data_IF_384126605032
#
_entry.id   IF_384126605032
#
_cell.length_a   1.000
_cell.length_b   1.000
_cell.length_c   1.000
_cell.angle_alpha   90.00
_cell.angle_beta   90.00
_cell.angle_gamma   90.00
#
_symmetry.space_group_name_H-M   'P 1'
#
loop_
_entity.id
_entity.type
_entity.pdbx_description
1 polymer ?
#
# COMPACT_ATOMS: atom_id res chain seq x y z
N UNK A 1 -6.13 0.21 18.18
CA UNK A 1 -5.03 -0.08 19.30
C UNK A 1 -3.91 -1.14 18.91
N UNK A 2 -4.30 -2.02 18.45
CA UNK A 2 -3.33 -3.58 18.41
C UNK A 2 -2.40 -2.70 17.08
N UNK A 3 -3.64 -2.31 16.02
CA UNK A 3 -2.10 -2.02 14.87
C UNK A 3 -1.94 -1.27 14.85
N UNK A 4 -1.87 -0.30 15.26
CA UNK A 4 -0.80 1.20 15.85
C UNK A 4 0.49 0.46 16.60
N UNK A 5 0.36 -0.08 17.52
CA UNK A 5 1.20 -0.91 18.41
C UNK A 5 1.90 -1.95 17.82
N UNK A 6 1.71 -2.88 17.26
CA UNK A 6 2.34 -3.30 16.08
C UNK A 6 3.10 -2.62 14.97
N UNK A 7 2.71 -1.70 14.55
CA UNK A 7 3.56 -0.65 13.44
C UNK A 7 4.51 -0.07 14.08
N UNK A 8 4.25 0.80 15.46
CA UNK A 8 5.43 0.91 16.53
C UNK A 8 6.42 0.41 16.44
N UNK A 9 6.13 -0.94 17.18
CA UNK A 9 6.94 -1.85 17.13
C UNK A 9 7.94 -2.30 16.70
N UNK A 10 7.29 -2.65 14.53
CA UNK A 10 8.25 -2.86 13.88
C UNK A 10 9.04 -1.34 13.29
N UNK A 11 8.26 -0.79 13.71
CA UNK A 11 9.91 0.88 13.19
C UNK A 11 10.97 0.68 14.20
N UNK A 12 10.39 0.56 15.67
CA UNK A 12 11.72 0.66 16.94
C UNK A 12 12.47 -0.56 16.51
N UNK A 13 12.23 -1.81 16.04
CA UNK A 13 13.16 -2.68 15.47
C UNK A 13 13.85 -2.72 13.78
N UNK A 14 13.62 -0.96 13.33
CA UNK A 14 14.24 -1.26 11.70
C UNK A 14 13.06 -2.64 10.79
N UNK A 15 11.93 -2.91 11.07
CA UNK A 15 11.24 -4.01 10.41
C UNK A 15 10.14 -3.60 9.21
N UNK A 16 9.92 -4.48 8.65
CA UNK A 16 9.17 -3.62 7.59
C UNK A 16 7.61 -4.50 7.84
N UNK A 17 6.30 -3.88 7.71
CA UNK A 17 5.34 -4.31 8.12
C UNK A 17 4.56 -4.59 6.51
N UNK A 18 3.31 -5.57 6.59
CA UNK A 18 2.87 -5.95 5.29
C UNK A 18 1.42 -5.65 6.32
N UNK A 19 0.18 -4.63 5.92
CA UNK A 19 -1.15 -4.96 6.17
C UNK A 19 -1.66 -6.09 5.09
N UNK A 20 -1.95 -7.12 5.31
CA UNK A 20 -3.42 -7.98 5.00
C UNK A 20 -4.25 -7.90 4.65
N UNK A 21 -5.29 -8.10 3.91
CA UNK A 21 -6.67 -8.12 4.05
C UNK A 21 -6.88 -6.79 3.81
N UNK A 22 -6.54 -6.06 2.78
CA UNK A 22 -7.00 -4.64 2.81
C UNK A 22 -7.74 -4.53 1.52
N UNK A 23 -9.40 -4.90 1.81
CA UNK A 23 -10.26 -4.43 0.91
C UNK A 23 -10.71 -3.30 0.37
N UNK A 24 -10.81 -1.98 0.96
CA UNK A 24 -11.47 -1.32 0.96
C UNK A 24 -10.48 0.15 1.24
N UNK A 25 -10.55 1.41 0.60
CA UNK A 25 -10.03 2.64 0.57
C UNK A 25 -9.74 3.00 1.57
N UNK A 26 -10.60 3.40 2.62
CA UNK A 26 -10.53 3.45 3.91
C UNK A 26 -9.60 2.98 4.99
N UNK A 27 -9.59 1.55 4.64
CA UNK A 27 -8.54 0.66 5.46
C UNK A 27 -6.87 1.21 4.80
N UNK A 28 -6.84 0.98 3.98
CA UNK A 28 -5.60 1.70 3.03
C UNK A 28 -5.30 3.01 3.19
N UNK A 29 -6.37 3.81 3.62
CA UNK A 29 -6.04 5.37 4.17
C UNK A 29 -5.45 5.48 5.73
N UNK A 30 -6.47 4.51 6.48
CA UNK A 30 -6.00 4.59 8.13
C UNK A 30 -4.33 3.74 7.91
N UNK A 31 -4.16 2.62 7.56
CA UNK A 31 -3.14 1.80 7.66
C UNK A 31 -1.58 3.29 7.02
N UNK A 32 -2.18 3.47 5.99
CA UNK A 32 -0.98 4.93 5.32
C UNK A 32 -1.01 5.71 6.16
N UNK A 33 -2.01 6.23 6.73
CA UNK A 33 -1.51 7.61 8.08
C UNK A 33 -1.13 6.80 9.42
N UNK A 34 -0.84 5.75 9.82
CA UNK A 34 -0.37 5.16 10.21
C UNK A 34 1.35 4.50 10.59
N UNK A 35 1.40 4.67 8.93
CA UNK A 35 2.81 4.85 8.48
C UNK A 35 3.28 3.36 8.02
N UNK A 36 2.35 2.54 7.66
CA UNK A 36 2.26 1.42 6.83
C UNK A 36 2.18 1.57 5.62
N UNK A 37 3.25 1.16 4.17
CA UNK A 37 3.27 1.62 3.21
C UNK A 37 3.15 0.09 2.15
N UNK A 38 3.56 -0.95 2.74
CA UNK A 38 2.95 -2.47 2.37
C UNK A 38 1.84 -2.46 2.48
N UNK A 39 1.01 -3.23 1.48
CA UNK A 39 -0.16 -3.92 1.66
C UNK A 39 -0.81 -4.72 0.74
N UNK A 40 -1.74 -5.72 1.23
CA UNK A 40 -2.08 -6.86 0.41
C UNK A 40 -3.15 -6.67 1.02
N UNK A 41 -4.32 -7.27 -0.40
CA UNK A 41 -5.56 -7.43 -0.32
C UNK A 41 -6.64 -7.22 -1.47
N UNK A 42 -7.85 -7.24 -1.42
CA UNK A 42 -9.02 -7.66 -2.43
C UNK A 42 -9.22 -5.89 -3.23
N UNK A 43 -8.41 -4.59 -2.04
CA UNK A 43 -8.26 -3.72 -2.60
C UNK A 43 -7.85 -3.39 -4.29
N UNK A 44 -6.47 -4.16 -4.22
CA UNK A 44 -5.60 -4.37 -5.00
C UNK A 44 -5.98 -5.57 -6.24
N UNK A 45 -6.15 -6.66 -5.85
CA UNK A 45 -6.42 -7.87 -6.49
C UNK A 45 -6.98 -8.73 -5.72
N UNK A 46 -7.88 -9.72 -6.41
CA UNK A 46 -8.41 -11.04 -5.93
C UNK A 46 -6.99 -11.73 -6.31
N UNK A 47 -6.91 -13.12 -5.93
CA UNK A 47 -5.95 -14.01 -5.97
C UNK A 47 -6.12 -14.56 -7.05
N UNK A 48 -4.94 -14.42 -8.31
CA UNK A 48 -5.00 -14.78 -9.52
C UNK A 48 -4.60 -16.35 -9.87
N UNK A 49 -5.29 -16.88 -10.30
CA UNK A 49 -4.57 -18.40 -10.99
C UNK A 49 -3.35 -18.38 -11.01
N UNK A 50 -2.16 -19.37 -11.37
CA UNK A 50 -0.77 -19.09 -11.73
C UNK A 50 -0.91 -18.83 -13.47
N UNK A 51 -1.06 -19.32 -14.33
CA UNK A 51 -1.27 -19.01 -15.57
C UNK A 51 -1.73 -17.59 -15.91
N UNK A 52 -2.97 -16.64 -14.89
CA UNK A 52 -2.76 -15.64 -15.14
C UNK A 52 -2.04 -14.43 -14.87
N UNK A 53 -0.84 -14.96 -13.41
CA UNK A 53 -0.06 -14.03 -13.10
C UNK A 53 0.48 -13.17 -14.09
N UNK A 54 0.92 -13.37 -15.12
CA UNK A 54 1.99 -12.78 -15.94
C UNK A 54 1.16 -11.52 -16.52
N UNK A 55 0.12 -11.89 -16.84
CA UNK A 55 -0.55 -10.89 -17.94
C UNK A 55 -0.78 -10.19 -16.50
N UNK A 56 -1.29 -10.49 -15.52
CA UNK A 56 -1.86 -9.80 -14.31
C UNK A 56 -0.88 -8.76 -13.68
N UNK A 57 0.72 -9.32 -13.66
CA UNK A 57 1.58 -8.32 -13.41
C UNK A 57 1.80 -7.34 -14.56
N UNK A 58 1.60 -7.59 -15.96
CA UNK A 58 1.93 -6.46 -17.06
C UNK A 58 1.10 -5.13 -16.95
N UNK A 59 -0.48 -6.04 -17.05
CA UNK A 59 -1.49 -5.30 -17.09
C UNK A 59 -1.73 -4.02 -15.85
N UNK A 60 -1.24 -4.77 -14.62
CA UNK A 60 -1.96 -4.05 -13.36
C UNK A 60 -1.11 -2.72 -13.29
N UNK A 61 -1.58 -1.51 -13.19
CA UNK A 61 -1.09 -0.51 -12.99
C UNK A 61 -1.36 -0.01 -11.47
N UNK A 62 -0.45 -0.89 -10.68
CA UNK A 62 -0.02 0.26 -9.38
C UNK A 62 0.78 1.37 -9.81
N UNK A 63 -0.02 2.53 -9.55
CA UNK A 63 0.58 3.79 -9.60
C UNK A 63 2.51 3.49 -9.03
N UNK A 64 3.61 3.26 -9.73
CA UNK A 64 4.74 3.40 -9.08
C UNK A 64 5.03 4.46 -8.40
N UNK A 65 4.20 5.41 -8.38
CA UNK A 65 3.79 7.10 -8.27
C UNK A 65 3.12 7.12 -7.07
N UNK A 66 2.56 6.31 -6.17
CA UNK A 66 1.39 6.93 -5.58
C UNK A 66 2.50 6.93 -4.41
N UNK A 67 2.10 8.71 -4.01
CA UNK A 67 2.68 8.91 -2.77
C UNK A 67 2.72 7.79 -1.53
N UNK A 68 2.03 7.20 -1.21
CA UNK A 68 2.18 6.30 0.38
C UNK A 68 2.74 4.79 -0.36
N UNK A 69 2.94 4.33 -1.95
CA UNK A 69 3.97 3.07 -2.31
C UNK A 69 5.16 4.05 -2.00
N UNK A 70 6.28 3.23 -0.72
CA UNK A 70 7.18 2.97 -0.53
C UNK A 70 8.15 2.59 -1.73
N UNK A 71 9.24 3.53 -1.80
CA UNK A 71 10.31 2.97 -2.56
C UNK A 71 10.33 1.36 -2.06
N UNK A 72 11.10 0.27 -2.59
CA UNK A 72 11.83 -0.83 -1.94
C UNK A 72 12.80 -0.54 -1.73
N UNK A 73 13.90 0.60 -1.43
CA UNK A 73 14.69 0.23 -1.17
C UNK A 73 14.99 1.76 -0.59
N UNK A 74 14.03 2.87 0.31
CA UNK A 74 13.46 3.54 0.97
C UNK A 74 13.40 3.61 2.34
N UNK A 75 14.71 3.30 3.63
CA UNK A 75 14.59 2.67 4.65
C UNK A 75 15.13 3.91 5.65
N UNK A 76 15.00 5.09 5.40
CA UNK A 76 15.51 6.47 5.84
C UNK A 76 14.04 6.77 6.88
N UNK A 77 14.11 7.17 8.08
CA UNK A 77 13.39 7.54 9.29
C UNK A 77 12.83 8.77 8.89
N UNK A 78 13.12 9.42 8.10
CA UNK A 78 12.29 10.68 7.14
C UNK A 78 11.33 10.84 6.76
N UNK A 79 10.92 9.59 6.06
CA UNK A 79 9.63 10.11 5.53
C UNK A 79 8.31 9.99 5.99
N UNK A 80 8.28 9.52 7.29
CA UNK A 80 7.25 10.14 8.46
C UNK A 80 6.46 11.88 8.23
N UNK A 81 7.07 12.36 6.88
CA UNK A 81 6.63 13.95 7.05
C UNK A 81 6.09 14.12 5.70
N UNK A 82 5.61 13.25 4.59
CA UNK A 82 4.75 13.92 3.40
C UNK A 82 2.84 13.98 3.81
N UNK A 83 2.88 15.37 3.78
CA UNK A 83 1.51 15.90 4.05
C UNK A 83 0.61 14.82 3.22
N UNK A 84 -0.75 14.79 3.80
CA UNK A 84 -1.55 14.31 2.94
C UNK A 84 -2.18 15.30 1.65
N UNK A 85 -1.76 15.79 0.76
CA UNK A 85 -2.23 16.53 -0.13
C UNK A 85 -1.81 16.46 -1.68
N UNK A 86 -2.30 15.22 -1.67
CA UNK A 86 -1.89 14.73 -3.27
C UNK A 86 -3.39 14.58 -3.88
N UNK A 87 -3.96 15.41 -4.75
CA UNK A 87 -5.43 15.22 -5.45
C UNK A 87 -5.11 13.87 -5.76
N UNK A 88 -6.76 13.34 -5.12
CA UNK A 88 -7.09 12.09 -5.70
C UNK A 88 -7.28 12.45 -7.21
N UNK A 89 -6.78 11.95 -8.15
CA UNK A 89 -6.68 11.87 -9.77
C UNK A 89 -7.86 10.56 -9.58
N UNK A 90 -9.30 11.29 -9.94
CA UNK A 90 -9.78 9.84 -10.19
C UNK A 90 -9.42 9.33 -11.32
N UNK A 91 -8.82 7.77 -10.87
CA UNK A 91 -8.73 6.65 -11.92
C UNK A 91 -10.21 6.13 -12.25
N UNK A 92 -10.96 6.94 -13.65
CA UNK A 92 -11.81 5.45 -13.89
C UNK A 92 -10.89 4.58 -14.33
N UNK A 93 -10.93 3.61 -13.81
CA UNK A 93 -11.11 2.27 -13.95
C UNK A 93 -11.94 2.04 -15.29
N UNK A 94 -11.10 1.28 -16.45
CA UNK A 94 -11.51 1.26 -17.34
C UNK A 94 -12.81 0.19 -17.53
N UNK A 95 -13.44 0.44 -17.62
CA UNK A 95 -14.76 -0.99 -17.71
C UNK A 95 -14.32 -1.44 -19.50
N UNK A 96 -14.03 -2.66 -19.69
CA UNK A 96 -14.39 -3.24 -20.71
C UNK A 96 -14.16 -4.67 -20.47
#
# INVERSE_FOLDING_TARGET
AVVTAVIALARSLGLRVIAEGVENLRQMEVLNRLGCGIMQGFLFSRPQPPEAIEQWMQNTILPKKAPWIGKACDFDAADALVPPEAPMRSNKFPSS
#
